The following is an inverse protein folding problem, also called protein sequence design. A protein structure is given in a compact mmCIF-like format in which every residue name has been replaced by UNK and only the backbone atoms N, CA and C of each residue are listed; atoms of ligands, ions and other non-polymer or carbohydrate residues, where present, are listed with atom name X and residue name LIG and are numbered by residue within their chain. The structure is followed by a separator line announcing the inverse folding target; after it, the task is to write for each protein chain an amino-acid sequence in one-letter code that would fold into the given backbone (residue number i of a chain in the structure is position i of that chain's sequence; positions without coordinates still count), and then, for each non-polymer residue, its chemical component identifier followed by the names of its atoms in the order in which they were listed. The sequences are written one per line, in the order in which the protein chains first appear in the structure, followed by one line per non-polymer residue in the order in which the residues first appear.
data_IF_579857067761
#
_entry.id   IF_579857067761
#
_cell.length_a   1.000
_cell.length_b   1.000
_cell.length_c   1.000
_cell.angle_alpha   90.00
_cell.angle_beta   90.00
_cell.angle_gamma   90.00
#
_symmetry.space_group_name_H-M   'P 1'
#
loop_
_entity.id
_entity.type
_entity.pdbx_description
1 polymer ?
#
# COMPACT_ATOMS: atom_id res chain seq x y z
N UNK A 1 -14.72 -1.26 -3.40
CA UNK A 1 -13.54 -0.41 -3.53
C UNK A 1 -12.09 -1.29 -4.27
N UNK A 2 -11.17 -0.97 -4.71
CA UNK A 2 -10.14 -2.05 -5.31
C UNK A 2 -8.56 -1.34 -4.97
N UNK A 3 -7.71 -1.99 -4.52
CA UNK A 3 -6.47 -1.71 -4.17
C UNK A 3 -5.53 -3.17 -4.72
N UNK A 4 -4.24 -2.70 -4.93
CA UNK A 4 -3.39 -3.49 -5.21
C UNK A 4 -2.59 -4.59 -4.17
N UNK A 5 -2.43 -3.37 -3.37
CA UNK A 5 -1.89 -4.40 -2.15
C UNK A 5 -2.58 -3.61 -1.24
N UNK A 6 -3.52 -4.12 0.11
CA UNK A 6 -4.52 -4.02 1.57
C UNK A 6 -2.86 -4.26 2.23
N UNK A 7 -2.88 -3.12 3.01
CA UNK A 7 -1.50 -2.97 4.44
C UNK A 7 -2.55 -2.55 5.36
N UNK A 8 -2.60 -1.57 5.79
CA UNK A 8 -3.14 -1.22 6.92
C UNK A 8 -4.58 -0.80 6.80
N UNK A 9 -5.05 -0.75 5.69
CA UNK A 9 -6.24 -0.24 5.30
C UNK A 9 -6.47 1.66 4.96
N UNK A 10 -5.34 2.07 5.19
CA UNK A 10 -5.74 3.74 5.59
C UNK A 10 -6.02 4.69 4.34
N UNK A 11 -5.28 4.19 2.67
CA UNK A 11 -5.88 4.11 1.59
C UNK A 11 -7.31 4.08 1.48
N UNK A 12 -8.52 2.76 1.73
CA UNK A 12 -9.31 2.51 1.63
C UNK A 12 -10.07 3.71 2.35
N UNK A 13 -9.80 3.71 4.31
CA UNK A 13 -10.41 4.79 5.02
C UNK A 13 -10.60 6.15 4.41
N UNK A 14 -9.05 6.98 3.54
CA UNK A 14 -9.32 8.55 3.77
C UNK A 14 -10.19 8.38 2.48
N UNK A 15 -9.96 7.30 1.43
CA UNK A 15 -10.93 7.60 0.29
C UNK A 15 -12.06 7.30 0.44
N UNK A 16 -13.15 6.01 1.36
CA UNK A 16 -14.24 6.61 2.10
C UNK A 16 -14.64 7.85 2.63
N UNK A 17 -14.06 8.34 3.28
CA UNK A 17 -13.51 9.75 3.56
C UNK A 17 -14.03 11.27 2.69
N UNK A 18 -13.03 10.78 1.77
CA UNK A 18 -13.05 12.13 1.03
C UNK A 18 -14.37 11.69 0.23
N UNK A 19 -14.57 10.31 -0.17
CA UNK A 19 -16.13 10.32 -0.96
C UNK A 19 -17.33 11.05 0.13
N UNK A 20 -16.81 10.44 1.20
CA UNK A 20 -18.39 11.04 2.09
C UNK A 20 -18.39 12.65 2.13
N UNK A 21 -17.07 13.22 1.64
CA UNK A 21 -16.68 14.59 2.25
C UNK A 21 -17.41 15.40 1.01
N UNK A 22 -17.46 14.47 -0.32
CA UNK A 22 -17.85 15.26 -1.45
C UNK A 22 -18.80 15.36 -1.97
N UNK A 23 -19.81 14.72 -1.36
CA UNK A 23 -21.49 14.25 -1.53
C UNK A 23 -22.30 15.10 -0.74
N UNK A 24 -23.38 15.49 -0.73
CA UNK A 24 -24.09 16.28 -0.31
C UNK A 24 -25.81 15.19 0.22
N UNK A 25 -25.39 13.82 0.00
CA UNK A 25 -26.14 12.98 0.37
C UNK A 25 -25.53 11.77 0.94
N UNK A 26 -26.35 10.92 1.46
CA UNK A 26 -25.86 9.71 2.02
C UNK A 26 -24.80 8.66 0.79
N UNK A 27 -24.09 8.23 1.32
CA UNK A 27 -23.08 7.46 0.25
C UNK A 27 -23.58 5.82 0.78
N UNK A 28 -23.49 5.32 -0.24
CA UNK A 28 -23.89 3.51 0.06
C UNK A 28 -22.38 3.26 -0.50
N UNK A 29 -21.53 2.38 -0.02
CA UNK A 29 -20.19 1.58 -0.55
C UNK A 29 -20.34 0.11 -0.78
N UNK A 30 -20.04 -0.45 -2.00
CA UNK A 30 -19.96 -1.89 -1.58
C UNK A 30 -19.64 -3.08 -0.68
N UNK A 31 -20.28 -3.57 0.05
CA UNK A 31 -19.75 -4.49 0.99
C UNK A 31 -18.53 -4.97 0.65
N UNK A 32 -17.71 -4.66 -0.11
CA UNK A 32 -16.28 -5.64 -0.35
C UNK A 32 -15.07 -4.67 -1.17
N UNK A 33 -14.04 -5.17 -0.42
CA UNK A 33 -12.75 -4.78 -0.84
C UNK A 33 -11.87 -5.61 -1.81
N UNK A 34 -11.95 -5.26 -3.17
CA UNK A 34 -11.39 -5.93 -3.41
C UNK A 34 -9.57 -5.88 -3.98
N UNK A 35 -9.25 -7.63 -3.37
CA UNK A 35 -7.59 -6.59 -3.70
C UNK A 35 -6.89 -7.46 -4.24
N UNK A 36 -5.35 -7.27 -4.83
CA UNK A 36 -4.59 -8.50 -5.61
C UNK A 36 -3.53 -9.31 -4.30
N UNK A 37 -3.55 -8.37 -3.43
CA UNK A 37 -2.66 -8.84 -2.22
C UNK A 37 -2.85 -8.20 -1.08
N UNK A 38 -3.94 -9.09 -0.23
CA UNK A 38 -3.64 -8.45 1.82
C UNK A 38 -2.72 -9.35 2.16
N UNK A 39 -1.90 -8.28 3.00
CA UNK A 39 -0.92 -8.28 3.81
C UNK A 39 -1.08 -7.15 4.91
N UNK A 40 -2.21 -6.96 5.48
CA UNK A 40 -2.79 -6.80 6.41
C UNK A 40 -3.22 -7.66 7.96
N UNK A 41 -3.53 -8.88 7.28
CA UNK A 41 -3.86 -9.49 8.39
C UNK A 41 -5.20 -9.42 8.81
N UNK A 42 -5.97 -8.78 8.18
CA UNK A 42 -7.27 -8.46 8.17
C UNK A 42 -8.39 -9.19 7.26
N UNK A 43 -9.46 -9.57 7.95
CA UNK A 43 -10.40 -9.99 6.86
C UNK A 43 -10.82 -9.03 6.95
N UNK A 44 -11.33 -7.59 7.40
CA UNK A 44 -12.22 -6.76 6.92
C UNK A 44 -11.55 -5.56 7.49
N UNK A 45 -12.38 -4.31 6.90
CA UNK A 45 -11.54 -2.94 6.89
C UNK A 45 -13.05 -2.14 6.88
N UNK A 46 -13.56 -1.63 8.31
CA UNK A 46 -14.57 -0.94 8.45
C UNK A 46 -15.59 -1.16 7.79
N UNK A 47 -15.94 -2.65 8.69
CA UNK A 47 -17.14 -3.37 8.15
C UNK A 47 -17.19 -4.13 6.66
N UNK A 48 -16.19 -3.87 5.78
CA UNK A 48 -16.13 -4.10 4.47
C UNK A 48 -15.20 -5.65 4.26
N UNK A 49 -15.78 -6.16 4.12
CA UNK A 49 -15.20 -7.70 3.90
C UNK A 49 -14.14 -7.91 2.65
N UNK A 50 -12.82 -8.12 2.81
CA UNK A 50 -11.44 -7.94 2.09
C UNK A 50 -11.44 -9.45 1.68
N UNK A 51 -11.70 -9.42 -0.37
CA UNK A 51 -11.64 -10.47 -1.15
C UNK A 51 -10.47 -10.33 -1.90
N UNK A 52 -9.08 -11.15 -1.70
CA UNK A 52 -7.67 -10.94 -2.08
C UNK A 52 -7.33 -12.07 -2.81
N UNK A 53 -6.56 -11.95 -4.00
CA UNK A 53 -6.19 -13.60 -4.65
C UNK A 53 -5.29 -14.26 -4.00
N UNK A 54 -4.55 -13.34 -3.14
CA UNK A 54 -2.97 -13.68 -2.34
C UNK A 54 -3.39 -12.96 -0.56
N UNK A 55 -2.98 -13.87 0.04
CA UNK A 55 -3.07 -13.64 1.74
C UNK A 55 -1.59 -14.01 2.14
N UNK A 56 -1.14 -12.75 2.75
CA UNK A 56 0.14 -12.88 3.20
C UNK A 56 -0.11 -12.28 4.65
N UNK A 57 -0.15 -13.25 5.45
CA UNK A 57 0.07 -12.88 7.04
C UNK A 57 1.35 -12.26 7.65
N UNK A 58 2.95 -12.77 7.15
CA UNK A 58 3.77 -12.35 7.57
C UNK A 58 4.76 -11.93 6.24
N UNK A 59 4.73 -10.98 5.81
CA UNK A 59 5.31 -10.83 4.27
C UNK A 59 7.27 -10.80 4.90
N UNK A 60 7.99 -11.38 4.50
CA UNK A 60 9.32 -11.37 4.68
C UNK A 60 10.06 -10.34 4.30
N UNK A 61 10.06 -9.84 5.22
CA UNK A 61 11.45 -8.80 5.18
C UNK A 61 12.94 -8.94 5.02
N UNK A 62 13.45 -9.35 4.12
CA UNK A 62 14.85 -9.64 3.33
C UNK A 62 15.60 -8.63 4.33
N UNK A 63 16.86 -8.96 4.66
CA UNK A 63 18.05 -8.89 5.00
C UNK A 63 18.99 -8.55 3.13
N UNK A 64 19.56 -7.82 3.23
CA UNK A 64 20.33 -7.62 2.02
C UNK A 64 20.96 -8.80 1.44
N UNK A 65 21.34 -9.46 2.55
CA UNK A 65 22.45 -11.06 2.77
C UNK A 65 21.59 -11.81 2.27
N UNK A 66 20.05 -11.79 2.33
CA UNK A 66 18.86 -12.58 2.54
C UNK A 66 18.32 -12.37 0.77
N UNK A 67 18.28 -11.08 0.36
CA UNK A 67 17.53 -10.67 -0.62
C UNK A 67 18.33 -11.50 -2.06
N UNK A 68 17.34 -12.39 -2.76
CA UNK A 68 17.84 -12.78 -3.46
C UNK A 68 18.00 -12.08 -5.30
N UNK A 69 17.86 -10.85 -5.34
CA UNK A 69 17.56 -9.58 -6.09
C UNK A 69 19.44 -8.79 -6.02
N UNK A 70 19.67 -8.70 -4.03
CA UNK A 70 20.90 -7.82 -3.93
C UNK A 70 21.83 -8.73 -4.18
N UNK A 71 21.75 -10.06 -4.10
CA UNK A 71 23.10 -10.80 -4.46
C UNK A 71 23.03 -10.80 -5.97
N UNK A 72 21.98 -10.16 -6.76
CA UNK A 72 22.34 -9.72 -7.92
C UNK A 72 22.65 -8.61 -8.49
N UNK A 73 22.93 -7.80 -7.28
CA UNK A 73 23.94 -6.52 -7.43
C UNK A 73 22.68 -5.84 -7.57
N UNK A 74 21.26 -5.57 -7.04
CA UNK A 74 20.26 -4.87 -6.98
C UNK A 74 20.66 -4.06 -5.94
N UNK A 75 20.74 -2.62 -5.47
CA UNK A 75 20.59 -1.64 -4.64
C UNK A 75 20.06 -1.12 -3.98
N UNK A 76 19.30 -1.21 -2.92
CA UNK A 76 18.40 -0.30 -2.26
C UNK A 76 18.25 1.28 -2.58
N UNK A 77 17.86 1.82 -2.75
CA UNK A 77 17.76 3.36 -2.81
C UNK A 77 17.19 3.74 -1.07
N UNK A 78 17.73 4.20 -0.48
CA UNK A 78 17.51 4.80 1.11
C UNK A 78 16.41 6.01 1.07
N UNK A 79 15.33 5.83 1.51
CA UNK A 79 14.38 6.70 1.09
C UNK A 79 14.71 8.20 1.93
N UNK A 80 15.33 9.16 1.68
CA UNK A 80 14.97 10.41 1.65
C UNK A 80 16.52 11.55 1.32
N UNK A 81 17.03 10.94 2.23
CA UNK A 81 18.61 11.76 1.78
C UNK A 81 19.03 12.33 0.21
N UNK A 82 18.89 10.94 -0.28
CA UNK A 82 19.65 10.50 -1.62
C UNK A 82 18.54 11.00 -2.93
N UNK A 83 17.13 10.44 -2.26
CA UNK A 83 16.10 11.23 -3.48
C UNK A 83 16.50 12.95 -3.15
N UNK A 84 16.69 13.26 -2.19
CA UNK A 84 16.63 15.43 -2.50
C UNK A 84 17.94 15.31 -2.80
N UNK A 85 19.35 14.72 -2.59
CA UNK A 85 20.23 15.13 -3.06
C UNK A 85 20.47 15.02 -4.63
N UNK A 86 19.60 13.91 -5.74
CA UNK A 86 19.55 14.01 -6.63
C UNK A 86 18.72 14.90 -7.21
N UNK A 87 17.85 15.49 -6.47
CA UNK A 87 17.02 16.46 -7.20
C UNK A 87 17.59 18.17 -7.34
N UNK A 88 18.73 18.46 -6.17
CA UNK A 88 19.40 19.53 -6.64
C UNK A 88 20.20 19.36 -7.85
N UNK A 89 19.93 19.84 -9.40
CA UNK A 89 20.49 19.81 -10.17
C UNK A 89 21.95 20.73 -10.24
N UNK A 90 23.24 20.77 -10.41
CA UNK A 90 24.47 21.98 -10.24
C UNK A 90 23.37 22.96 -10.65
N UNK A 91 23.39 24.18 -10.36
CA UNK A 91 22.84 25.20 -10.58
C UNK A 91 24.33 25.97 -11.19
N UNK A 92 24.42 26.05 -12.55
CA UNK A 92 25.26 26.61 -13.74
C UNK A 92 24.84 28.18 -13.28
#
# INVERSE_FOLDING_TARGET
MTEDVTTTGASVLKTKAGIIAGNAGTVEFFPLIAAFVNRSGKEEIDGHRIIALLRVDKPKQWKPEECELCRLGSKVIPKFKSYLASQSLPVN
#
